data_IF_707445568443
#
_entry.id   IF_707445568443
#
_cell.length_a   1.000
_cell.length_b   1.000
_cell.length_c   1.000
_cell.angle_alpha   90.00
_cell.angle_beta   90.00
_cell.angle_gamma   90.00
#
_symmetry.space_group_name_H-M   'P 1'
#
loop_
_entity.id
_entity.type
_entity.pdbx_description
1 polymer ?
#
# COMPACT_ATOMS: atom_id res chain seq x y z
N UNK A 1 5.40 -0.73 29.05
CA UNK A 1 6.03 -2.06 28.55
C UNK A 1 4.76 -2.89 28.19
N UNK A 2 4.43 -2.94 26.98
CA UNK A 2 3.26 -3.44 25.91
C UNK A 2 3.66 -4.32 25.62
N UNK A 3 4.54 -5.73 26.17
CA UNK A 3 5.49 -6.75 25.85
C UNK A 3 5.78 -7.54 27.02
N UNK A 4 5.36 -8.34 27.55
CA UNK A 4 6.28 -9.26 28.90
C UNK A 4 7.44 -10.01 28.27
N UNK A 5 8.03 -10.31 29.13
CA UNK A 5 9.01 -11.41 28.64
C UNK A 5 8.97 -12.84 27.80
N UNK A 6 9.26 -13.20 27.22
CA UNK A 6 8.84 -14.59 26.61
C UNK A 6 7.47 -13.59 24.88
N UNK A 7 6.44 -12.79 25.98
CA UNK A 7 5.82 -12.19 24.78
C UNK A 7 6.19 -12.57 23.09
N UNK A 8 5.35 -12.46 22.35
CA UNK A 8 5.46 -12.16 21.14
C UNK A 8 4.82 -11.17 20.35
N UNK A 9 5.10 -10.34 19.75
CA UNK A 9 4.86 -9.31 19.07
C UNK A 9 4.35 -9.41 17.12
N UNK A 10 3.57 -9.55 16.73
CA UNK A 10 3.79 -9.20 15.29
C UNK A 10 3.07 -8.47 14.30
N UNK A 11 3.57 -7.36 13.68
CA UNK A 11 3.30 -6.30 12.85
C UNK A 11 2.88 -7.09 11.55
N UNK A 12 1.80 -6.54 11.08
CA UNK A 12 1.27 -7.24 9.91
C UNK A 12 0.89 -6.49 9.02
N UNK A 13 1.09 -6.14 7.24
CA UNK A 13 0.70 -5.26 6.56
C UNK A 13 0.79 -5.54 5.39
N UNK A 14 0.03 -4.95 4.35
CA UNK A 14 -0.13 -5.46 3.25
C UNK A 14 1.08 -4.09 2.29
N UNK A 15 1.40 -4.36 1.55
CA UNK A 15 2.30 -4.02 0.51
C UNK A 15 1.89 -4.03 -0.52
N UNK A 16 1.37 -3.07 -1.42
CA UNK A 16 1.52 -2.69 -3.23
C UNK A 16 2.93 -3.03 -3.70
N UNK A 17 2.76 -3.54 -4.62
CA UNK A 17 4.06 -3.33 -5.54
C UNK A 17 3.38 -2.46 -6.31
N UNK A 18 4.78 -1.13 -6.54
CA UNK A 18 4.13 0.17 -6.49
C UNK A 18 5.15 0.13 -7.69
N UNK A 19 6.23 -0.45 -8.71
CA UNK A 19 7.29 -0.06 -8.92
C UNK A 19 6.98 -1.31 -10.54
N UNK A 20 6.53 -2.32 -10.11
CA UNK A 20 6.33 -3.58 -11.63
C UNK A 20 5.05 -3.56 -11.66
N UNK A 21 4.07 -3.29 -11.07
CA UNK A 21 2.51 -2.85 -11.46
C UNK A 21 2.34 -1.59 -12.37
N UNK A 22 2.09 -1.43 -13.41
CA UNK A 22 2.08 -0.20 -14.12
C UNK A 22 0.94 0.42 -13.89
N UNK A 23 -0.48 0.17 -13.48
CA UNK A 23 -1.41 0.90 -12.88
C UNK A 23 -1.19 1.53 -11.71
N UNK A 24 -0.43 1.09 -10.96
CA UNK A 24 0.04 1.20 -9.10
C UNK A 24 0.93 2.27 -9.36
N UNK A 25 2.34 2.27 -10.55
CA UNK A 25 3.25 3.49 -10.79
C UNK A 25 2.35 4.38 -11.65
N UNK A 26 1.41 4.48 -12.57
CA UNK A 26 0.47 5.49 -13.25
C UNK A 26 -0.12 6.19 -12.10
N UNK A 27 -1.00 5.18 -11.11
CA UNK A 27 -1.61 5.99 -10.36
C UNK A 27 -0.94 6.54 -8.87
N UNK A 28 0.52 6.06 -8.60
CA UNK A 28 1.04 7.21 -7.70
C UNK A 28 2.02 7.86 -8.48
N UNK A 29 2.30 8.15 -9.91
CA UNK A 29 2.35 9.27 -10.54
C UNK A 29 1.51 10.30 -10.67
N UNK A 30 0.21 9.73 -10.95
CA UNK A 30 -1.23 11.23 -10.33
C UNK A 30 -1.21 11.92 -9.51
N UNK A 31 -1.34 10.86 -8.03
CA UNK A 31 -0.84 11.91 -6.84
C UNK A 31 0.25 12.68 -6.90
N UNK A 32 1.67 11.81 -7.19
CA UNK A 32 2.56 13.18 -6.75
C UNK A 32 2.48 14.00 -7.73
N UNK A 33 1.92 14.01 -8.80
CA UNK A 33 1.96 15.38 -9.80
C UNK A 33 0.49 16.04 -9.17
N UNK A 34 -0.33 15.87 -8.87
CA UNK A 34 -1.42 16.86 -8.23
C UNK A 34 -1.06 17.19 -6.89
N UNK A 35 -0.39 16.61 -6.17
CA UNK A 35 -0.25 16.88 -4.25
C UNK A 35 0.82 16.85 -3.85
N UNK A 36 1.29 18.39 -3.37
CA UNK A 36 2.82 19.10 -3.36
C UNK A 36 3.24 18.12 -1.69
N UNK A 37 4.04 17.64 -2.07
CA UNK A 37 4.63 16.89 -0.28
C UNK A 37 4.73 15.59 -0.69
N UNK A 38 3.34 15.17 -1.72
CA UNK A 38 3.03 13.67 -1.56
C UNK A 38 4.70 12.73 -2.00
N UNK A 39 5.00 11.68 -1.63
CA UNK A 39 5.79 10.88 -1.80
C UNK A 39 5.56 9.25 -1.83
N UNK A 40 5.28 8.74 -2.67
CA UNK A 40 5.21 7.25 -3.21
C UNK A 40 6.05 6.23 -2.05
N UNK A 41 7.27 6.60 -1.53
CA UNK A 41 8.12 5.67 -0.91
C UNK A 41 8.21 5.87 0.37
N UNK A 42 7.12 6.84 0.77
CA UNK A 42 6.91 6.81 2.62
C UNK A 42 6.58 5.67 3.27
N UNK A 43 6.76 4.11 2.57
CA UNK A 43 7.06 2.91 3.11
C UNK A 43 8.42 2.34 2.93
N UNK A 44 9.37 3.34 2.22
CA UNK A 44 10.36 2.67 2.25
C UNK A 44 11.74 1.94 3.55
N UNK A 45 10.71 2.08 5.02
CA UNK A 45 11.30 2.12 6.33
C UNK A 45 11.51 0.24 6.12
N UNK A 46 13.13 -0.10 6.57
CA UNK A 46 13.17 -1.13 6.47
C UNK A 46 12.96 -1.75 8.29
N UNK A 47 11.57 -2.51 8.62
CA UNK A 47 11.19 -2.61 9.62
C UNK A 47 11.94 -3.69 9.97
N UNK A 48 12.52 -4.49 9.04
CA UNK A 48 13.20 -5.87 9.97
C UNK A 48 14.86 -5.18 10.38
N UNK A 49 15.13 -4.17 9.60
CA UNK A 49 16.52 -3.47 10.18
C UNK A 49 16.44 -2.80 11.76
N UNK A 50 15.33 -2.38 11.81
CA UNK A 50 14.75 -2.05 12.97
C UNK A 50 14.48 -2.94 14.05
N UNK A 51 13.85 -3.98 13.16
CA UNK A 51 13.51 -5.15 14.69
C UNK A 51 14.68 -5.35 14.96
N UNK A 52 15.95 -5.56 14.12
CA UNK A 52 17.23 -6.07 14.37
C UNK A 52 17.78 -5.08 15.87
N UNK A 53 17.68 -4.24 15.55
CA UNK A 53 18.40 -3.01 16.22
C UNK A 53 17.60 -3.24 17.63
N UNK A 54 16.75 -3.52 18.05
CA UNK A 54 15.68 -3.86 19.45
C UNK A 54 16.85 -4.48 20.42
N UNK A 55 17.57 -4.02 21.12
CA UNK A 55 18.09 -4.97 22.46
C UNK A 55 17.41 -5.85 22.77
N UNK A 56 16.17 -5.69 23.01
CA UNK A 56 15.16 -7.08 24.02
C UNK A 56 14.77 -7.94 22.90
N UNK A 57 14.72 -7.92 21.18
CA UNK A 57 14.11 -8.28 20.13
C UNK A 57 14.94 -9.74 20.10
N UNK A 58 14.55 -11.02 19.77
CA UNK A 58 14.77 -12.49 19.77
C UNK A 58 14.19 -12.90 18.57
N UNK A 59 14.66 -13.53 17.94
CA UNK A 59 14.25 -14.69 16.88
C UNK A 59 12.87 -14.10 15.84
N UNK A 60 13.61 -12.92 15.69
CA UNK A 60 13.26 -11.67 14.71
C UNK A 60 13.29 -12.61 13.36
N UNK A 61 11.60 -12.60 12.81
CA UNK A 61 11.48 -13.54 11.79
C UNK A 61 10.43 -12.76 10.38
N UNK A 62 10.88 -12.88 9.03
CA UNK A 62 9.39 -12.05 8.23
C UNK A 62 9.67 -13.37 7.43
N UNK A 63 7.98 -13.27 7.65
CA UNK A 63 6.88 -13.87 6.23
C UNK A 63 6.55 -12.93 5.32
N UNK A 64 6.63 -13.11 3.71
CA UNK A 64 6.26 -12.36 3.00
C UNK A 64 5.26 -13.41 2.07
N UNK A 65 4.06 -13.42 1.97
CA UNK A 65 2.75 -13.92 1.02
C UNK A 65 2.64 -13.00 -0.40
N UNK A 66 3.21 -13.09 -1.89
CA UNK A 66 2.78 -12.19 -2.51
C UNK A 66 0.99 -13.25 -2.91
N UNK A 67 0.62 -12.05 -3.31
CA UNK A 67 -0.99 -12.23 -3.70
C UNK A 67 -1.43 -11.31 -4.95
N UNK A 68 -2.43 -11.25 -5.41
CA UNK A 68 -3.03 -10.27 -6.22
C UNK A 68 -4.83 -9.96 -6.06
N UNK A 69 -5.47 -9.13 -6.30
CA UNK A 69 -6.70 -8.73 -6.00
C UNK A 69 -7.09 -8.21 -7.60
N UNK A 70 -8.46 -8.81 -8.18
CA UNK A 70 -8.83 -8.58 -9.38
C UNK A 70 -10.37 -7.65 -9.09
N UNK A 71 -10.22 -6.40 -9.44
CA UNK A 71 -11.45 -5.49 -9.26
C UNK A 71 -12.02 -4.97 -10.65
N UNK A 72 -13.03 -4.46 -10.26
CA UNK A 72 -13.62 -3.55 -11.17
C UNK A 72 -12.95 -2.18 -11.29
N UNK A 73 -12.69 -1.38 -12.31
CA UNK A 73 -12.37 -0.11 -12.39
C UNK A 73 -12.89 0.59 -11.04
N UNK A 74 -14.51 0.31 -11.16
CA UNK A 74 -14.98 1.25 -9.85
C UNK A 74 -14.52 0.54 -8.58
N UNK A 75 -14.26 -0.63 -8.03
CA UNK A 75 -13.82 -0.91 -7.26
C UNK A 75 -12.06 -1.04 -7.11
N UNK A 76 -11.21 -0.39 -8.00
CA UNK A 76 -10.09 0.11 -7.96
C UNK A 76 -10.09 1.16 -7.58
N UNK A 77 -11.32 2.40 -7.67
CA UNK A 77 -11.25 3.85 -7.96
C UNK A 77 -11.43 4.16 -6.29
N UNK A 78 -12.45 2.66 -5.65
CA UNK A 78 -13.28 3.12 -4.49
C UNK A 78 -12.18 3.09 -3.46
N UNK A 79 -11.15 1.65 -3.38
CA UNK A 79 -10.34 0.82 -3.24
C UNK A 79 -8.71 2.24 -2.83
N UNK A 80 -8.76 3.09 -4.04
CA UNK A 80 -7.45 4.08 -4.02
C UNK A 80 -8.02 4.90 -2.82
N UNK A 81 -9.34 5.71 -3.27
CA UNK A 81 -9.87 6.51 -2.80
C UNK A 81 -10.34 6.79 -1.23
N UNK A 82 -10.23 5.64 -0.85
CA UNK A 82 -10.75 4.91 0.72
C UNK A 82 -9.19 5.41 1.29
N UNK A 83 -7.72 5.59 0.67
CA UNK A 83 -6.55 5.71 1.35
C UNK A 83 -6.93 7.28 2.38
N UNK A 84 -6.52 7.00 3.63
CA UNK A 84 -6.30 8.41 4.08
C UNK A 84 -5.23 9.68 3.43
N UNK A 85 -3.98 8.71 2.47
CA UNK A 85 -3.16 9.46 2.18
C UNK A 85 -3.81 10.29 0.72
N UNK A 86 -4.65 9.81 0.26
CA UNK A 86 -6.04 10.35 -0.95
C UNK A 86 -6.81 11.87 -0.43
N UNK A 87 -6.83 12.27 0.64
CA UNK A 87 -7.21 12.95 1.00
C UNK A 87 -6.77 14.37 0.81
N UNK A 88 -6.01 14.76 0.47
CA UNK A 88 -4.94 15.89 -0.10
C UNK A 88 -5.51 16.03 -1.38
N UNK A 89 -5.46 14.84 -2.25
CA UNK A 89 -6.15 14.99 -3.46
C UNK A 89 -7.09 15.09 -3.89
N UNK A 90 -8.24 14.44 -3.03
CA UNK A 90 -9.49 15.02 -3.08
C UNK A 90 -9.84 16.50 -2.90
N UNK A 91 -8.94 16.87 -1.65
CA UNK A 91 -9.08 18.79 -1.17
C UNK A 91 -8.41 19.40 -2.56
N UNK A 92 -7.76 18.89 -3.18
CA UNK A 92 -7.09 19.94 -4.64
C UNK A 92 -7.99 19.12 -5.67
N UNK A 93 -8.78 18.71 -5.94
CA UNK A 93 -9.76 17.87 -7.49
C UNK A 93 -11.32 18.09 -7.46
N UNK A 94 -11.44 18.09 -5.83
CA UNK A 94 -13.16 17.66 -5.64
C UNK A 94 -13.24 16.32 -5.14
N UNK A 95 -14.10 15.44 -4.85
CA UNK A 95 -14.50 14.43 -4.66
C UNK A 95 -14.77 13.80 -6.05
N UNK A 96 -15.68 14.30 -6.84
CA UNK A 96 -16.26 13.52 -8.16
C UNK A 96 -14.89 13.66 -9.05
N UNK A 97 -14.36 14.66 -9.19
CA UNK A 97 -12.96 14.98 -10.48
C UNK A 97 -11.90 13.62 -10.19
N UNK A 98 -11.20 14.22 -8.47
CA UNK A 98 -10.47 12.85 -7.87
C UNK A 98 -10.82 11.33 -8.26
N UNK A 99 -12.61 11.32 -8.31
CA UNK A 99 -12.98 9.48 -8.71
C UNK A 99 -13.45 9.30 -10.25
N UNK A 100 -13.32 10.62 -10.85
CA UNK A 100 -13.41 9.97 -12.56
C UNK A 100 -11.92 10.59 -12.68
N UNK A 101 -11.35 10.82 -12.75
CA UNK A 101 -9.44 10.71 -12.77
C UNK A 101 -9.05 8.89 -12.43
N UNK A 102 -9.21 8.51 -11.14
CA UNK A 102 -9.01 7.32 -10.54
C UNK A 102 -9.77 6.47 -11.79
N UNK A 103 -10.66 6.36 -12.02
CA UNK A 103 -11.94 5.43 -12.63
C UNK A 103 -11.17 5.64 -13.91
N UNK A 104 -11.02 6.56 -14.54
CA UNK A 104 -10.41 6.51 -15.83
C UNK A 104 -9.13 6.06 -16.25
N UNK A 105 -7.97 6.12 -15.10
CA UNK A 105 -7.06 5.52 -15.39
C UNK A 105 -7.39 4.13 -15.05
N UNK A 106 -8.42 3.60 -13.93
CA UNK A 106 -8.31 1.78 -13.68
C UNK A 106 -9.04 1.43 -15.57
N UNK A 107 -9.71 2.54 -15.97
CA UNK A 107 -10.08 1.73 -17.30
C UNK A 107 -8.92 1.44 -18.46
N UNK A 108 -7.93 2.38 -18.21
CA UNK A 108 -6.85 1.99 -19.24
C UNK A 108 -6.01 0.93 -19.33
N UNK A 109 -5.80 0.64 -17.89
CA UNK A 109 -5.12 -0.36 -17.81
C UNK A 109 -6.39 -1.84 -17.45
N UNK A 110 -7.25 -1.79 -17.87
CA UNK A 110 -8.35 -3.34 -17.48
C UNK A 110 -7.82 -3.90 -18.59
N UNK A 111 -8.13 -5.44 -18.13
CA UNK A 111 -7.74 -6.99 -19.24
C UNK A 111 -9.11 -6.96 -19.76
N UNK A 112 -9.18 -7.76 -20.88
CA UNK A 112 -10.08 -8.47 -21.75
C UNK A 112 -11.51 -8.43 -20.87
N UNK A 113 -11.39 -8.99 -19.62
CA UNK A 113 -13.02 -8.72 -19.06
C UNK A 113 -13.34 -7.74 -18.11
N UNK A 114 -12.67 -6.63 -18.21
CA UNK A 114 -12.80 -5.69 -18.15
C UNK A 114 -12.46 -5.48 -16.36
N UNK A 115 -11.23 -5.91 -16.17
CA UNK A 115 -11.08 -6.64 -14.76
C UNK A 115 -9.24 -5.42 -14.56
N UNK A 116 -8.95 -5.02 -13.56
CA UNK A 116 -7.80 -4.72 -13.29
C UNK A 116 -7.19 -5.30 -11.75
N UNK A 117 -6.17 -5.89 -12.04
CA UNK A 117 -4.92 -6.38 -10.78
C UNK A 117 -4.36 -5.62 -10.09
N UNK A 118 -4.35 -5.73 -8.69
CA UNK A 118 -3.65 -4.62 -7.92
C UNK A 118 -2.74 -6.08 -7.23
N UNK A 119 -1.58 -6.02 -7.30
CA UNK A 119 -0.66 -6.84 -7.04
C UNK A 119 -0.01 -6.64 -5.40
N UNK A 120 -0.12 -7.77 -4.23
CA UNK A 120 0.10 -7.70 -2.93
C UNK A 120 1.19 -8.40 -2.39
N UNK A 121 2.04 -7.71 -1.38
CA UNK A 121 2.85 -8.44 -0.68
C UNK A 121 2.22 -8.39 0.81
N UNK A 122 1.22 -9.03 1.59
CA UNK A 122 1.26 -9.51 3.08
C UNK A 122 2.60 -9.73 3.65
N UNK A 123 3.08 -8.91 4.45
CA UNK A 123 4.08 -8.93 4.92
C UNK A 123 4.08 -8.78 6.82
N UNK A 124 4.47 -10.09 7.40
CA UNK A 124 4.69 -10.12 8.95
C UNK A 124 5.90 -10.30 9.42
N UNK A 125 5.97 -9.57 10.21
CA UNK A 125 6.90 -9.37 11.31
C UNK A 125 7.02 -10.38 12.29
N UNK A 126 7.95 -11.02 13.01
CA UNK A 126 7.03 -11.80 14.46
C UNK A 126 8.89 -11.35 15.17
N UNK A 127 8.73 -10.85 16.13
CA UNK A 127 9.53 -10.58 17.24
C UNK A 127 9.32 -11.25 18.18
N UNK A 128 10.09 -12.17 19.11
CA UNK A 128 10.12 -12.69 20.43
C UNK A 128 10.68 -11.57 21.64
N UNK A 129 10.22 -11.47 22.81
CA UNK A 129 11.07 -10.44 23.93
C UNK A 129 11.72 -11.33 24.56
#
# INVERSE_FOLDING_TARGET
RALAPGGVMVILYNNRDLYDDPLMAAFETEVETSVEGYWRNYRSWNLMAELHALDWARDVTEIVHPWAWRLTPEGFAGLMLSRSKMTPYKEVHGEEVARAAILGLAHRFADAEGRVGVRYNTQAACVRR
#
